data_IF_590636149120
#
_entry.id   IF_590636149120
#
_cell.length_a   1.000
_cell.length_b   1.000
_cell.length_c   1.000
_cell.angle_alpha   90.00
_cell.angle_beta   90.00
_cell.angle_gamma   90.00
#
_symmetry.space_group_name_H-M   'P 1'
#
loop_
_entity.id
_entity.type
_entity.pdbx_description
1 polymer ?
#
# COMPACT_ATOMS: atom_id res chain seq x y z
N UNK A 1 -0.46 -29.75 0.16
CA UNK A 1 -0.97 -28.05 0.40
C UNK A 1 -1.87 -27.67 1.46
N UNK A 2 -2.67 -28.58 1.94
CA UNK A 2 -3.65 -27.93 2.58
C UNK A 2 -3.23 -27.46 4.36
N UNK A 3 -2.54 -28.72 4.58
CA UNK A 3 -1.10 -28.00 5.87
C UNK A 3 -0.51 -27.25 5.97
N UNK A 4 -0.35 -26.48 4.43
CA UNK A 4 0.70 -25.31 4.67
C UNK A 4 -0.15 -24.19 4.91
N UNK A 5 -1.69 -24.34 3.92
CA UNK A 5 -2.53 -23.33 4.31
C UNK A 5 -3.17 -23.31 5.47
N UNK A 6 -3.03 -24.12 6.15
CA UNK A 6 -3.34 -23.87 7.46
C UNK A 6 -2.38 -23.44 8.47
N UNK A 7 -1.30 -24.14 8.55
CA UNK A 7 0.02 -23.17 9.19
C UNK A 7 0.24 -21.58 9.01
N UNK A 8 0.11 -21.67 8.10
CA UNK A 8 0.31 -20.25 7.32
C UNK A 8 -0.79 -19.16 8.11
N UNK A 9 -2.03 -19.77 8.16
CA UNK A 9 -3.15 -19.09 8.68
C UNK A 9 -4.08 -18.44 7.23
N UNK A 10 -3.96 -18.97 6.26
CA UNK A 10 -4.65 -19.22 4.97
C UNK A 10 -6.15 -19.77 5.26
N UNK A 11 -5.81 -21.00 6.10
CA UNK A 11 -7.73 -21.87 6.42
C UNK A 11 -7.29 -21.91 8.06
N UNK A 12 -8.36 -21.79 8.14
CA UNK A 12 -8.90 -22.37 9.87
C UNK A 12 -8.86 -23.86 10.07
N UNK A 13 -8.73 -24.22 11.00
CA UNK A 13 -8.96 -25.47 11.36
C UNK A 13 -9.49 -26.29 10.81
N UNK A 14 -10.83 -25.82 10.44
CA UNK A 14 -12.21 -26.56 10.04
C UNK A 14 -11.66 -26.70 8.81
N UNK A 15 -10.71 -25.68 7.65
CA UNK A 15 -10.46 -25.75 6.31
C UNK A 15 -10.86 -25.10 5.49
N UNK A 16 -11.81 -23.54 6.49
CA UNK A 16 -12.22 -23.15 6.37
C UNK A 16 -11.85 -21.75 5.12
N UNK A 17 -11.77 -20.80 4.69
CA UNK A 17 -11.11 -19.70 4.11
C UNK A 17 -10.91 -18.57 5.32
N UNK A 18 -9.92 -18.16 5.76
CA UNK A 18 -9.64 -17.39 6.47
C UNK A 18 -9.46 -16.16 6.31
N UNK A 19 -9.78 -14.77 6.60
CA UNK A 19 -9.28 -13.37 5.94
C UNK A 19 -8.31 -13.53 5.26
N UNK A 20 -6.78 -13.79 5.59
CA UNK A 20 -5.41 -13.62 5.09
C UNK A 20 -5.74 -14.77 3.76
N UNK A 21 -6.49 -15.85 3.87
CA UNK A 21 -6.78 -16.79 2.72
C UNK A 21 -7.76 -16.31 1.74
N UNK A 22 -8.66 -15.48 2.31
CA UNK A 22 -9.81 -14.79 1.15
C UNK A 22 -8.95 -13.64 0.38
N UNK A 23 -8.24 -12.79 0.86
CA UNK A 23 -7.23 -11.72 0.11
C UNK A 23 -6.36 -12.86 -0.50
N UNK A 24 -5.55 -13.55 -0.02
CA UNK A 24 -4.51 -13.91 -0.99
C UNK A 24 -5.29 -15.07 -2.22
N UNK A 25 -6.21 -15.11 -2.16
CA UNK A 25 -7.12 -15.82 -3.20
C UNK A 25 -7.52 -14.79 -4.04
N UNK A 26 -7.93 -13.42 -4.11
CA UNK A 26 -8.37 -12.22 -4.59
C UNK A 26 -7.31 -11.76 -5.31
N UNK A 27 -5.65 -11.72 -4.85
CA UNK A 27 -4.40 -11.29 -5.41
C UNK A 27 -4.45 -11.68 -6.58
N UNK A 28 -4.73 -12.13 -7.65
CA UNK A 28 -4.26 -12.47 -8.65
C UNK A 28 -2.78 -12.32 -9.10
N UNK A 29 -2.37 -11.33 -8.86
CA UNK A 29 -1.20 -11.07 -9.31
C UNK A 29 -0.39 -10.80 -7.95
N UNK A 30 -0.28 -11.31 -6.71
CA UNK A 30 -0.09 -10.88 -5.12
C UNK A 30 1.59 -10.03 -5.27
N UNK A 31 2.46 -10.24 -6.09
CA UNK A 31 4.01 -9.32 -6.58
C UNK A 31 3.29 -7.50 -7.19
N UNK A 32 2.46 -7.75 -7.98
CA UNK A 32 2.60 -6.84 -8.53
C UNK A 32 1.43 -5.55 -7.62
N UNK A 33 0.48 -6.15 -7.00
CA UNK A 33 -0.49 -5.38 -6.06
C UNK A 33 -0.30 -4.31 -4.87
N UNK A 34 1.34 -5.74 -4.79
CA UNK A 34 1.83 -5.20 -3.71
C UNK A 34 2.82 -3.67 -4.20
N UNK A 35 3.65 -3.91 -5.16
CA UNK A 35 4.53 -3.26 -5.65
C UNK A 35 3.75 -1.49 -6.35
N UNK A 36 2.31 -1.87 -6.34
CA UNK A 36 1.44 -0.90 -6.74
C UNK A 36 0.84 -0.21 -5.80
N UNK A 37 0.84 -0.82 -4.39
CA UNK A 37 0.51 -0.44 -3.10
C UNK A 37 1.59 0.50 -2.40
N UNK A 38 2.28 -0.28 -2.88
CA UNK A 38 3.78 0.60 -2.53
C UNK A 38 4.07 2.03 -3.35
N UNK A 39 3.84 2.02 -4.58
CA UNK A 39 3.78 3.22 -5.40
C UNK A 39 2.80 4.09 -4.65
N UNK A 40 1.60 3.61 -4.74
CA UNK A 40 1.01 4.55 -4.14
C UNK A 40 0.80 5.29 -2.74
N UNK A 41 1.62 5.00 -1.99
CA UNK A 41 1.98 5.01 -0.50
C UNK A 41 2.78 6.50 -0.37
N UNK A 42 3.69 6.42 -1.87
CA UNK A 42 4.19 7.47 -1.54
C UNK A 42 3.52 9.22 -1.84
N UNK A 43 2.56 9.18 -2.41
CA UNK A 43 1.37 10.28 -2.39
C UNK A 43 0.74 10.01 -1.43
N UNK A 44 0.38 9.43 -0.39
CA UNK A 44 -0.24 9.94 0.80
C UNK A 44 0.35 10.78 1.38
N UNK A 45 0.13 11.54 2.44
CA UNK A 45 0.35 12.74 3.11
C UNK A 45 0.61 12.44 4.45
N UNK A 46 1.02 11.54 4.58
CA UNK A 46 1.03 11.06 6.59
C UNK A 46 2.39 11.06 6.61
N UNK A 47 2.09 11.85 8.41
CA UNK A 47 3.56 12.00 8.66
C UNK A 47 4.42 10.80 9.44
N UNK A 48 5.61 10.65 8.89
CA UNK A 48 6.45 9.66 9.68
C UNK A 48 6.15 8.93 11.06
N UNK A 49 6.46 7.88 11.46
CA UNK A 49 6.59 7.31 12.50
C UNK A 49 7.89 6.71 12.90
N UNK A 50 8.36 6.91 14.19
CA UNK A 50 10.13 6.75 14.33
C UNK A 50 10.10 5.28 14.56
N UNK A 51 10.47 4.80 13.49
CA UNK A 51 10.59 3.43 13.79
C UNK A 51 11.29 2.66 11.89
N UNK A 52 12.37 2.65 12.04
CA UNK A 52 13.43 1.69 11.41
C UNK A 52 13.41 0.15 11.62
N UNK A 53 13.22 -0.85 10.58
CA UNK A 53 13.52 -1.19 9.50
C UNK A 53 13.06 -2.43 8.92
N UNK A 54 12.49 -2.87 7.86
CA UNK A 54 12.37 -3.78 7.19
C UNK A 54 12.09 -4.01 6.02
N UNK A 55 12.61 -3.93 4.73
CA UNK A 55 12.55 -3.09 3.56
C UNK A 55 13.12 -4.43 2.62
N UNK A 56 12.41 -5.07 1.51
CA UNK A 56 12.73 -6.10 0.55
C UNK A 56 13.44 -5.52 -0.11
N UNK A 57 14.44 -6.21 -0.36
CA UNK A 57 15.48 -5.63 -1.29
C UNK A 57 14.59 -5.90 -2.67
N UNK A 58 13.85 -6.06 -3.20
CA UNK A 58 13.15 -6.45 -4.66
C UNK A 58 12.09 -4.80 -4.59
N UNK A 59 11.90 -4.73 -3.99
CA UNK A 59 11.16 -2.88 -3.87
C UNK A 59 11.99 -1.61 -3.82
N UNK A 60 13.41 -1.49 -3.60
CA UNK A 60 13.97 -0.27 -3.85
C UNK A 60 14.47 0.14 -5.27
N UNK A 61 14.19 -0.90 -6.21
CA UNK A 61 14.51 -0.90 -7.91
C UNK A 61 13.45 -0.25 -8.57
N UNK A 62 12.15 -0.68 -7.91
CA UNK A 62 11.00 0.39 -7.97
C UNK A 62 10.81 1.30 -7.34
N UNK A 63 11.10 1.96 -6.72
CA UNK A 63 11.34 3.10 -5.97
C UNK A 63 11.79 3.86 -6.58
N UNK A 64 13.47 3.72 -6.88
CA UNK A 64 14.53 4.16 -7.58
C UNK A 64 13.82 4.34 -9.20
N UNK A 65 13.19 3.83 -9.54
CA UNK A 65 12.37 4.17 -10.68
C UNK A 65 11.81 5.17 -11.05
N UNK A 66 10.79 5.52 -9.92
CA UNK A 66 10.00 6.32 -9.19
C UNK A 66 10.45 7.37 -9.08
N UNK A 67 11.41 7.63 -8.09
CA UNK A 67 12.11 8.73 -7.90
C UNK A 67 12.96 9.41 -9.14
N UNK A 68 13.75 8.85 -9.84
CA UNK A 68 14.34 9.07 -11.16
C UNK A 68 13.15 9.87 -12.15
N UNK A 69 12.13 9.42 -12.16
CA UNK A 69 10.87 10.40 -12.97
C UNK A 69 10.93 11.63 -11.75
N UNK A 70 10.39 11.64 -10.86
CA UNK A 70 10.53 12.81 -9.73
C UNK A 70 11.08 13.71 -9.96
N UNK A 71 12.75 13.38 -9.99
CA UNK A 71 14.00 14.27 -9.83
C UNK A 71 13.83 14.67 -11.60
N UNK A 72 13.75 13.92 -12.83
CA UNK A 72 13.79 14.47 -14.25
C UNK A 72 12.42 15.52 -14.20
N UNK A 73 11.47 15.73 -13.36
CA UNK A 73 10.34 16.22 -13.47
C UNK A 73 11.13 17.74 -12.50
N UNK A 74 11.37 17.41 -11.10
CA UNK A 74 11.89 18.58 -10.34
C UNK A 74 13.13 19.49 -11.65
N UNK A 75 13.68 18.36 -12.02
CA UNK A 75 15.03 18.95 -12.64
C UNK A 75 14.32 19.97 -14.18
N UNK A 76 13.21 19.45 -14.75
CA UNK A 76 12.86 20.21 -15.92
C UNK A 76 12.10 21.86 -15.07
N UNK A 77 11.19 21.49 -13.79
CA UNK A 77 10.63 22.66 -13.33
C UNK A 77 12.05 23.79 -13.10
N UNK A 78 12.95 23.19 -12.49
CA UNK A 78 14.08 23.77 -12.42
C UNK A 78 14.33 24.92 -13.83
N UNK A 79 15.15 24.19 -14.65
CA UNK A 79 15.36 24.35 -16.41
C UNK A 79 14.23 25.74 -16.67
N UNK A 80 12.94 25.39 -16.79
CA UNK A 80 11.76 26.50 -16.72
C UNK A 80 11.52 27.32 -15.99
N UNK A 81 12.17 27.55 -14.71
CA UNK A 81 12.26 28.58 -13.41
C UNK A 81 10.97 28.46 -12.93
N UNK A 82 10.06 27.00 -13.06
CA UNK A 82 8.92 27.12 -12.33
C UNK A 82 9.75 27.00 -10.44
N UNK A 83 10.49 26.17 -10.32
CA UNK A 83 11.38 26.26 -8.77
C UNK A 83 12.67 27.32 -9.25
N UNK A 84 12.82 27.72 -7.84
CA UNK A 84 13.95 28.53 -7.84
C UNK A 84 15.83 27.39 -8.33
N UNK A 85 16.49 28.46 -8.61
CA UNK A 85 17.95 27.53 -8.72
C UNK A 85 18.38 26.80 -7.89
N UNK A 86 18.40 27.35 -6.54
CA UNK A 86 18.90 27.10 -5.60
C UNK A 86 18.08 25.57 -4.86
N UNK A 87 16.85 25.36 -5.78
CA UNK A 87 16.15 24.02 -4.71
C UNK A 87 16.52 22.95 -4.52
N UNK A 88 16.55 22.35 -3.73
CA UNK A 88 17.76 20.84 -3.43
C UNK A 88 16.20 19.68 -3.71
N UNK A 89 16.36 18.62 -4.60
CA UNK A 89 15.54 17.29 -4.95
C UNK A 89 15.53 17.04 -3.58
N UNK A 90 14.12 17.14 -3.19
CA UNK A 90 14.02 15.51 -1.84
C UNK A 90 12.90 14.69 -2.20
N UNK A 91 13.23 13.30 -1.94
CA UNK A 91 12.50 12.68 -2.31
C UNK A 91 12.55 11.65 -1.16
N UNK A 92 11.30 12.03 -0.23
CA UNK A 92 10.86 10.95 0.77
C UNK A 92 10.12 9.74 0.79
N UNK A 93 10.16 8.76 0.95
CA UNK A 93 10.00 7.23 1.47
C UNK A 93 8.66 7.27 2.20
N UNK A 94 7.63 7.21 2.41
CA UNK A 94 6.35 6.67 2.93
C UNK A 94 6.57 5.88 4.07
N UNK A 95 6.67 5.79 5.09
CA UNK A 95 7.38 4.91 6.29
C UNK A 95 5.46 3.66 6.41
N UNK A 96 4.51 4.34 5.77
CA UNK A 96 3.49 3.43 5.64
C UNK A 96 3.52 2.35 4.44
N UNK A 97 4.32 2.35 4.08
CA UNK A 97 4.42 1.36 2.70
C UNK A 97 4.67 -0.19 3.38
N UNK A 98 5.29 -0.70 4.29
CA UNK A 98 5.60 -1.97 4.78
C UNK A 98 4.06 -2.17 5.82
N UNK A 99 3.66 -1.00 6.38
CA UNK A 99 2.55 -1.84 7.20
C UNK A 99 1.43 -1.65 6.04
N UNK A 100 1.14 -1.05 5.40
CA UNK A 100 0.29 -1.24 4.38
C UNK A 100 0.09 -2.71 3.66
N UNK A 101 1.44 -2.92 3.10
CA UNK A 101 1.75 -4.44 2.67
C UNK A 101 1.67 -5.32 3.22
N UNK A 102 1.50 -5.44 4.76
CA UNK A 102 1.66 -6.26 5.73
C UNK A 102 -0.64 -6.44 5.57
N UNK A 103 -1.27 -5.39 5.81
CA UNK A 103 -2.32 -5.67 5.78
C UNK A 103 -2.97 -6.14 4.16
N UNK A 104 -2.41 -5.76 3.25
CA UNK A 104 -2.86 -6.33 1.66
C UNK A 104 -2.47 -7.42 1.90
N UNK A 105 -1.08 -7.89 2.21
CA UNK A 105 -0.77 -9.55 2.45
C UNK A 105 -1.95 -10.44 3.41
N UNK A 106 -2.85 -10.00 4.22
CA UNK A 106 -3.93 -10.45 4.90
C UNK A 106 -3.38 -10.39 6.74
N UNK A 107 -2.24 -9.45 6.76
CA UNK A 107 -2.00 -9.88 8.03
C UNK A 107 -2.56 -8.82 9.43
N UNK A 108 -3.03 -9.29 10.23
CA UNK A 108 -3.78 -8.12 11.25
C UNK A 108 -3.88 -7.15 11.19
N UNK A 109 -4.49 -6.07 11.57
CA UNK A 109 -4.25 -4.67 11.03
C UNK A 109 -3.67 -4.62 13.09
N UNK A 110 -3.76 -5.32 13.96
CA UNK A 110 -3.26 -4.99 15.36
C UNK A 110 -1.97 -5.30 15.62
N UNK A 111 -2.09 -6.52 14.57
CA UNK A 111 -0.45 -7.12 14.49
C UNK A 111 0.36 -6.02 13.96
N UNK A 112 0.01 -5.48 12.29
CA UNK A 112 0.40 -4.51 11.90
C UNK A 112 1.00 -3.37 12.98
N UNK A 113 0.30 -3.11 13.49
CA UNK A 113 0.14 -1.66 14.44
C UNK A 113 0.78 -1.67 15.40
N UNK A 114 1.04 -2.80 15.96
CA UNK A 114 2.13 -3.31 17.36
C UNK A 114 3.72 -3.52 16.74
N UNK A 115 4.01 -3.83 14.95
CA UNK A 115 4.77 -4.49 14.71
C UNK A 115 5.49 -3.30 14.27
N UNK A 116 5.05 -2.65 13.73
CA UNK A 116 5.47 -1.19 13.66
C UNK A 116 5.66 0.25 13.93
N UNK A 117 4.53 0.23 15.09
CA UNK A 117 5.17 1.03 16.35
C UNK A 117 3.95 2.12 15.92
N UNK A 118 2.83 1.85 15.09
CA UNK A 118 1.88 3.16 15.02
C UNK A 118 0.55 2.45 15.20
N UNK A 119 -0.32 3.40 15.25
CA UNK A 119 -1.59 3.07 15.97
C UNK A 119 -2.49 2.62 14.77
N UNK A 120 -3.85 2.12 15.42
CA UNK A 120 -4.53 1.51 14.17
C UNK A 120 -5.58 2.80 13.93
N UNK A 121 -6.09 4.07 14.36
CA UNK A 121 -6.84 4.34 13.94
C UNK A 121 -5.26 5.30 12.47
N UNK A 122 -4.51 5.60 13.12
CA UNK A 122 -3.29 6.25 11.88
C UNK A 122 -3.06 5.35 10.15
N UNK A 123 -3.01 3.88 10.63
CA UNK A 123 -3.13 2.75 9.74
C UNK A 123 -4.35 3.06 8.83
N UNK A 124 -5.88 3.41 9.73
CA UNK A 124 -6.86 3.28 9.23
C UNK A 124 -7.45 4.28 8.35
N UNK A 125 -6.39 5.67 8.67
CA UNK A 125 -6.55 7.02 7.98
C UNK A 125 -5.75 6.47 6.62
N UNK A 126 -4.49 6.23 6.82
CA UNK A 126 -3.68 5.69 5.51
C UNK A 126 -4.43 5.10 4.41
N UNK A 127 -5.33 3.45 5.20
CA UNK A 127 -6.26 3.34 4.13
C UNK A 127 -7.03 3.53 3.73
N UNK A 128 -7.96 4.59 4.04
CA UNK A 128 -8.66 5.67 3.41
C UNK A 128 -8.15 6.96 2.80
N UNK A 129 -7.12 7.10 2.98
CA UNK A 129 -6.13 8.04 1.85
C UNK A 129 -5.72 7.45 0.80
N UNK A 130 -5.42 5.97 1.13
CA UNK A 130 -4.78 5.45 -0.55
C UNK A 130 -6.14 5.14 -1.34
N UNK A 131 -7.55 4.38 -0.74
CA UNK A 131 -8.93 4.22 -1.53
C UNK A 131 -9.23 5.35 -2.12
N UNK A 132 -9.09 6.82 -1.48
CA UNK A 132 -9.29 8.30 -2.18
C UNK A 132 -8.70 8.05 -3.08
N UNK A 133 -7.26 7.66 -3.07
CA UNK A 133 -6.11 8.52 -4.26
C UNK A 133 -6.65 7.20 -5.54
N UNK A 134 -6.69 5.98 -5.27
CA UNK A 134 -7.37 5.34 -6.20
C UNK A 134 -8.69 5.25 -6.75
N UNK A 135 -9.76 5.44 -5.99
CA UNK A 135 -10.50 6.35 -7.23
C UNK A 135 -10.26 7.35 -7.53
N UNK A 136 -9.23 8.39 -7.46
CA UNK A 136 -8.71 9.80 -8.61
C UNK A 136 -8.46 9.07 -9.61
N UNK A 137 -7.31 7.78 -9.52
CA UNK A 137 -6.79 7.28 -10.52
C UNK A 137 -7.82 6.73 -11.84
N UNK A 138 -8.85 5.68 -10.64
CA UNK A 138 -9.93 5.52 -11.87
C UNK A 138 -10.60 6.15 -12.66
N UNK A 139 -11.15 7.60 -12.51
CA UNK A 139 -11.55 8.68 -12.65
C UNK A 139 -10.52 8.73 -13.79
N UNK A 140 -9.47 8.85 -14.27
CA UNK A 140 -8.49 9.40 -15.19
C UNK A 140 -9.01 8.99 -16.70
N UNK A 141 -9.48 10.03 -17.48
CA UNK A 141 -9.87 8.96 -18.70
C UNK A 141 -9.08 8.36 -19.44
N UNK A 142 -7.41 8.88 -19.85
CA UNK A 142 -6.94 8.31 -20.59
C UNK A 142 -5.89 7.31 -20.15
N UNK A 143 -6.59 6.45 -19.01
CA UNK A 143 -5.91 5.19 -18.75
C UNK A 143 -6.40 4.22 -18.81
N UNK A 144 -5.36 3.21 -19.41
CA UNK A 144 -4.95 2.16 -19.83
C UNK A 144 -6.20 0.95 -19.32
N UNK A 145 -6.80 0.38 -19.60
CA UNK A 145 -7.84 -0.76 -18.90
C UNK A 145 -7.15 -1.55 -18.15
N UNK A 146 -5.83 -2.35 -18.58
CA UNK A 146 -5.11 -3.31 -17.83
C UNK A 146 -4.58 -2.67 -16.80
N UNK A 147 -4.75 -0.80 -16.50
CA UNK A 147 -4.00 -0.49 -15.02
C UNK A 147 -5.27 -0.46 -14.27
N UNK A 148 -6.48 0.38 -14.76
CA UNK A 148 -7.61 0.22 -14.36
C UNK A 148 -8.00 -0.99 -13.52
N UNK A 149 -8.02 -1.85 -14.19
CA UNK A 149 -7.81 -3.45 -13.87
C UNK A 149 -7.44 -3.79 -12.34
N UNK A 150 -5.87 -3.05 -12.12
CA UNK A 150 -4.66 -3.26 -11.04
C UNK A 150 -5.00 -2.69 -10.02
N UNK A 151 -5.54 -1.13 -10.31
CA UNK A 151 -5.73 -0.20 -9.41
C UNK A 151 -7.22 -0.52 -8.93
N UNK A 152 -8.60 -1.01 -9.43
CA UNK A 152 -9.56 -1.63 -8.77
C UNK A 152 -9.62 -2.90 -8.08
N UNK A 153 -8.26 -3.95 -8.24
CA UNK A 153 -7.74 -4.99 -7.10
C UNK A 153 -7.21 -4.28 -6.28
N UNK A 154 -6.33 -3.48 -6.08
CA UNK A 154 -5.92 -2.63 -5.02
C UNK A 154 -7.25 -2.00 -4.42
N UNK A 155 -7.90 -1.12 -4.69
CA UNK A 155 -9.21 -0.87 -4.39
C UNK A 155 -10.19 -1.36 -3.55
N UNK A 156 -10.13 -3.17 -3.97
CA UNK A 156 -11.21 -4.26 -3.27
C UNK A 156 -10.58 -4.37 -1.94
N UNK A 157 -9.27 -4.46 -2.10
CA UNK A 157 -8.56 -5.19 -1.38
C UNK A 157 -8.22 -4.09 0.08
N UNK A 158 -8.52 -2.72 -0.11
CA UNK A 158 -8.41 -2.06 1.06
C UNK A 158 -10.06 -1.85 1.30
N UNK A 159 -10.88 -1.78 0.44
CA UNK A 159 -12.29 -1.70 1.16
C UNK A 159 -12.41 -3.42 1.93
N UNK A 160 -12.03 -4.19 1.57
CA UNK A 160 -12.34 -5.37 2.51
C UNK A 160 -11.75 -5.27 3.87
N UNK A 161 -10.84 -4.60 3.82
CA UNK A 161 -9.72 -4.28 5.21
C UNK A 161 -10.99 -2.71 5.99
N UNK A 162 -11.45 -2.53 5.27
CA UNK A 162 -12.33 -1.52 6.06
C UNK A 162 -13.26 -1.85 6.71
N UNK A 163 -14.22 -3.12 5.46
CA UNK A 163 -15.44 -3.58 6.03
C UNK A 163 -15.47 -4.59 7.24
N UNK A 164 -14.72 -5.03 7.68
CA UNK A 164 -14.02 -5.49 8.60
C UNK A 164 -14.16 -5.45 10.05
N UNK A 165 -13.29 -3.75 10.07
CA UNK A 165 -13.09 -3.09 11.20
C UNK A 165 -14.12 -2.91 11.65
N UNK A 166 -15.44 -2.27 11.20
CA UNK A 166 -16.89 -2.08 11.45
C UNK A 166 -17.34 -2.84 12.71
N UNK A 167 -16.53 -4.28 11.87
CA UNK A 167 -17.07 -5.05 13.27
C UNK A 167 -16.95 -4.56 14.85
N UNK A 168 -15.79 -3.50 14.91
CA UNK A 168 -15.27 -4.03 16.67
C UNK A 168 -15.76 -2.64 17.07
N UNK A 169 -16.65 -1.76 16.32
CA UNK A 169 -16.76 -0.58 16.40
C UNK A 169 -18.10 -0.61 17.37
N UNK A 170 -18.29 -1.95 17.87
CA UNK A 170 -20.01 -2.29 18.81
C UNK A 170 -19.22 -2.41 20.08
N UNK A 171 -18.68 -1.76 20.69
CA UNK A 171 -18.03 -2.30 22.50
C UNK A 171 -18.56 -0.51 23.11
#
# INVERSE_FOLDING_TARGET
MRKVLLVKGFLDEDGTLTQKGSILQRLKNVKYEIVLAEVLCLFVSFKPFKKHNIRCDGFMDHVNNVKNIFEDIFNCEKHYRVLPGDAEFKFNYNEYSDPINGIIMGDELDEVATTYGTSLPALLKVVKELLNLCKVLLNVSEMKENVKDKIQSVCNSLNDILKNDISMLNY
#
